data_IF_300577643170
#
_entry.id   IF_300577643170
#
_cell.length_a   1.000
_cell.length_b   1.000
_cell.length_c   1.000
_cell.angle_alpha   90.00
_cell.angle_beta   90.00
_cell.angle_gamma   90.00
#
_symmetry.space_group_name_H-M   'P 1'
#
loop_
_entity.id
_entity.type
_entity.pdbx_description
1 polymer ?
#
# COMPACT_ATOMS: atom_id res chain seq x y z
N UNK A 1 -35.10 36.20 -39.65
CA UNK A 1 -35.71 36.72 -37.87
C UNK A 1 -34.72 35.53 -37.22
N UNK A 2 -34.08 35.68 -36.31
CA UNK A 2 -33.51 34.67 -34.82
C UNK A 2 -32.32 33.80 -35.22
N UNK A 3 -31.33 33.96 -34.67
CA UNK A 3 -30.57 33.16 -34.54
C UNK A 3 -30.74 33.07 -32.87
N UNK A 4 -30.13 32.23 -32.93
CA UNK A 4 -29.58 31.43 -31.01
C UNK A 4 -30.07 30.50 -30.70
N UNK A 5 -29.91 29.35 -29.98
CA UNK A 5 -28.15 28.85 -29.88
C UNK A 5 -28.43 27.71 -28.93
N UNK A 6 -28.32 26.35 -29.04
CA UNK A 6 -27.83 25.35 -28.16
C UNK A 6 -26.57 24.49 -28.59
N UNK A 7 -25.92 25.16 -27.79
CA UNK A 7 -24.38 24.24 -27.62
C UNK A 7 -23.72 25.11 -26.38
N UNK A 8 -23.50 24.98 -25.06
CA UNK A 8 -23.04 25.31 -23.96
C UNK A 8 -22.93 24.40 -22.84
N UNK A 9 -23.78 23.42 -22.79
CA UNK A 9 -23.78 22.75 -21.67
C UNK A 9 -22.53 21.52 -21.17
N UNK A 10 -21.90 21.25 -22.64
CA UNK A 10 -20.88 20.38 -23.19
C UNK A 10 -19.47 20.54 -22.42
N UNK A 11 -18.95 21.91 -21.87
CA UNK A 11 -17.61 21.97 -22.20
C UNK A 11 -17.37 22.23 -20.23
N UNK A 12 -18.37 22.93 -19.25
CA UNK A 12 -18.61 22.91 -18.08
C UNK A 12 -18.23 21.61 -17.33
N UNK A 13 -18.94 20.47 -17.94
CA UNK A 13 -18.66 19.43 -16.77
C UNK A 13 -17.66 18.09 -17.52
N UNK A 14 -16.78 18.80 -18.83
CA UNK A 14 -15.53 18.09 -19.35
C UNK A 14 -14.53 18.80 -18.28
N UNK A 15 -14.38 20.05 -17.90
CA UNK A 15 -13.22 20.97 -17.40
C UNK A 15 -13.58 20.28 -15.67
N UNK A 16 -14.86 20.04 -15.08
CA UNK A 16 -14.69 19.72 -13.77
C UNK A 16 -14.44 18.26 -13.61
N UNK A 17 -14.29 17.89 -14.79
CA UNK A 17 -13.98 15.98 -14.55
C UNK A 17 -12.63 16.05 -15.02
N UNK A 18 -12.13 16.99 -15.54
CA UNK A 18 -11.02 17.24 -15.71
C UNK A 18 -10.12 17.80 -14.47
N UNK A 19 -10.34 19.03 -13.77
CA UNK A 19 -9.92 19.31 -12.34
C UNK A 19 -10.20 18.31 -11.83
N UNK A 20 -10.77 17.92 -11.14
CA UNK A 20 -11.15 16.26 -10.16
C UNK A 20 -9.63 15.19 -10.36
N UNK A 21 -10.14 15.27 -12.04
CA UNK A 21 -8.69 14.35 -11.78
C UNK A 21 -7.14 14.43 -11.48
N UNK A 22 -7.33 16.02 -12.00
CA UNK A 22 -5.38 16.35 -11.40
C UNK A 22 -5.91 16.72 -9.65
N UNK A 23 -6.82 16.55 -8.84
CA UNK A 23 -6.82 16.43 -7.53
C UNK A 23 -6.67 15.38 -7.28
N UNK A 24 -7.55 14.39 -7.58
CA UNK A 24 -7.03 12.86 -7.28
C UNK A 24 -5.46 12.60 -7.59
N UNK A 25 -4.49 12.95 -8.51
CA UNK A 25 -3.52 12.70 -8.91
C UNK A 25 -2.89 13.10 -7.63
N UNK A 26 -2.89 14.87 -7.69
CA UNK A 26 -1.94 15.55 -6.54
C UNK A 26 -2.15 14.86 -4.71
N UNK A 27 -3.15 14.34 -4.89
CA UNK A 27 -3.09 13.22 -3.45
C UNK A 27 -2.54 12.07 -3.67
N UNK A 28 -2.49 10.76 -4.49
CA UNK A 28 -1.99 10.07 -5.00
C UNK A 28 -0.71 10.51 -4.95
N UNK A 29 -0.14 11.17 -5.50
CA UNK A 29 1.52 11.70 -5.41
C UNK A 29 1.88 12.10 -4.08
N UNK A 30 0.84 13.17 -3.00
CA UNK A 30 1.32 13.20 -1.85
C UNK A 30 1.03 11.92 -0.86
N UNK A 31 -0.03 10.40 -1.26
CA UNK A 31 0.69 9.88 -0.08
C UNK A 31 1.38 8.95 -0.37
N UNK A 32 2.15 8.64 -2.18
CA UNK A 32 3.55 7.83 -2.41
C UNK A 32 4.60 9.10 -1.71
N UNK A 33 4.66 9.89 -2.07
CA UNK A 33 5.92 10.94 -1.00
C UNK A 33 5.68 10.57 0.44
N UNK A 34 4.70 10.41 1.58
CA UNK A 34 4.53 10.28 2.62
C UNK A 34 4.96 8.73 3.14
N UNK A 35 4.58 7.90 2.50
CA UNK A 35 4.45 6.59 2.52
C UNK A 35 6.12 6.22 2.42
N UNK A 36 6.87 6.97 1.08
CA UNK A 36 8.55 6.20 0.52
C UNK A 36 9.46 7.03 2.17
N UNK A 37 8.92 8.24 2.27
CA UNK A 37 9.64 9.63 3.15
C UNK A 37 9.74 8.51 4.57
N UNK A 38 8.85 7.53 5.13
CA UNK A 38 8.88 7.25 6.38
C UNK A 38 9.82 6.96 7.01
N UNK A 39 10.58 7.05 7.80
CA UNK A 39 12.13 6.65 8.21
C UNK A 39 13.07 7.53 8.05
N UNK A 40 13.18 8.79 7.57
CA UNK A 40 14.04 9.53 6.44
C UNK A 40 14.29 10.25 8.16
N UNK A 41 15.30 11.02 8.26
CA UNK A 41 15.75 12.03 9.78
C UNK A 41 14.96 13.30 9.06
N UNK A 42 13.75 13.06 10.20
CA UNK A 42 12.76 14.08 11.11
C UNK A 42 13.14 14.67 12.84
N UNK A 43 12.81 15.70 12.83
CA UNK A 43 12.19 16.51 13.88
C UNK A 43 11.96 15.72 14.82
N UNK A 44 10.82 14.84 14.57
CA UNK A 44 9.79 13.91 15.09
C UNK A 44 10.28 12.42 15.39
N UNK A 45 10.27 11.83 16.58
CA UNK A 45 10.58 10.71 16.94
C UNK A 45 9.83 9.68 15.77
N UNK A 46 10.57 8.17 15.11
CA UNK A 46 9.88 7.50 14.26
C UNK A 46 8.57 7.17 14.30
N UNK A 47 8.39 6.57 15.89
CA UNK A 47 6.75 6.53 16.47
C UNK A 47 5.45 7.03 16.06
N UNK A 48 5.87 8.66 16.30
CA UNK A 48 5.42 9.52 16.09
C UNK A 48 5.20 9.79 14.61
N UNK A 49 6.26 9.88 13.52
CA UNK A 49 6.06 9.84 12.55
C UNK A 49 4.96 8.37 11.37
N UNK A 50 4.60 7.39 12.16
CA UNK A 50 4.14 6.46 11.87
C UNK A 50 2.82 6.53 12.50
N UNK A 51 2.43 6.68 13.63
CA UNK A 51 1.08 6.96 14.08
C UNK A 51 0.22 7.85 13.30
N UNK A 52 1.34 8.77 13.12
CA UNK A 52 0.54 10.18 12.32
C UNK A 52 -0.05 9.86 10.58
N UNK A 53 0.87 8.87 10.35
CA UNK A 53 1.27 8.51 8.87
C UNK A 53 -0.12 7.54 8.34
N UNK A 54 -0.20 6.40 9.79
CA UNK A 54 -1.31 5.76 9.78
C UNK A 54 -2.53 6.01 9.91
N UNK A 55 -2.73 7.62 11.12
CA UNK A 55 -3.91 8.04 10.98
C UNK A 55 -4.31 8.84 9.23
N UNK A 56 -3.23 9.20 8.48
CA UNK A 56 -3.43 9.78 7.13
C UNK A 56 -3.81 9.36 6.34
N UNK A 57 -3.50 7.89 6.74
CA UNK A 57 -3.80 6.81 5.20
C UNK A 57 -5.00 6.38 5.90
N UNK A 58 -5.37 6.12 7.07
CA UNK A 58 -6.77 5.48 6.95
C UNK A 58 -7.98 6.45 7.07
N UNK A 59 -7.44 7.29 6.72
CA UNK A 59 -8.78 8.69 6.17
C UNK A 59 -8.65 8.20 4.25
N UNK A 60 -7.42 8.17 4.36
CA UNK A 60 -8.12 7.93 2.63
C UNK A 60 -8.32 6.70 2.29
N UNK A 61 -8.13 5.77 3.11
CA UNK A 61 -8.49 4.36 2.54
C UNK A 61 -9.62 4.40 1.84
N UNK A 62 -10.79 4.93 1.91
CA UNK A 62 -11.97 4.95 1.19
C UNK A 62 -11.61 4.97 -0.37
N UNK A 63 -10.95 6.15 -0.53
CA UNK A 63 -10.94 6.58 -2.05
C UNK A 63 -9.73 6.22 -2.59
N UNK A 64 -8.80 6.13 -1.91
CA UNK A 64 -7.45 5.96 -2.59
C UNK A 64 -6.64 4.11 -2.32
N UNK A 65 -7.78 3.41 -1.47
CA UNK A 65 -7.05 1.87 -1.12
C UNK A 65 -6.18 1.30 -1.92
N UNK A 66 -6.67 1.34 -3.39
CA UNK A 66 -5.53 0.18 -4.14
C UNK A 66 -4.23 1.03 -4.37
N UNK A 67 -4.22 2.34 -4.68
CA UNK A 67 -2.91 3.25 -4.59
C UNK A 67 -2.14 2.83 -3.50
N UNK A 68 -2.63 3.06 -2.23
CA UNK A 68 -2.26 2.84 -0.66
C UNK A 68 -1.68 1.24 -0.79
N UNK A 69 -2.17 0.94 -1.37
CA UNK A 69 -1.75 -1.16 -1.52
C UNK A 69 -0.68 -1.08 -2.21
N UNK A 70 -1.37 -1.05 -3.46
CA UNK A 70 0.28 -0.91 -4.77
C UNK A 70 1.64 -0.08 -4.15
N UNK A 71 1.56 1.12 -3.32
CA UNK A 71 2.62 1.67 -2.59
C UNK A 71 3.31 0.94 -1.58
N UNK A 72 2.49 0.56 -0.72
CA UNK A 72 2.79 0.03 0.69
C UNK A 72 3.51 -1.54 -0.10
N UNK A 73 2.90 -2.39 -1.13
CA UNK A 73 3.94 -3.09 -1.81
C UNK A 73 4.89 -3.36 -2.34
N UNK A 74 4.95 -2.24 -2.99
CA UNK A 74 6.26 -1.84 -3.87
C UNK A 74 7.54 -1.46 -2.91
N UNK A 75 7.52 -0.73 -1.68
CA UNK A 75 7.94 -0.88 -0.56
C UNK A 75 8.49 -1.81 -0.14
N UNK A 76 7.75 -3.00 0.24
CA UNK A 76 7.92 -4.19 0.92
C UNK A 76 8.92 -5.15 -0.03
N UNK A 77 9.53 -4.41 -1.08
CA UNK A 77 10.28 -5.87 -2.36
C UNK A 77 11.34 -4.64 -2.75
N UNK A 78 11.16 -3.23 -3.21
CA UNK A 78 12.20 -2.00 -3.73
C UNK A 78 12.92 -1.37 -2.31
N UNK A 79 12.54 -1.67 -0.90
CA UNK A 79 13.16 -0.89 0.04
C UNK A 79 13.75 -2.00 0.96
N UNK A 80 13.76 -3.17 1.04
CA UNK A 80 14.23 -4.45 2.16
C UNK A 80 14.76 -3.68 3.55
N UNK A 81 16.03 -2.77 3.30
CA UNK A 81 16.23 -1.76 4.38
C UNK A 81 15.41 -1.37 5.41
N UNK A 82 14.28 -0.78 4.73
CA UNK A 82 13.18 0.28 5.81
C UNK A 82 12.13 -1.10 6.09
N UNK A 83 12.42 -2.87 5.90
CA UNK A 83 11.12 -3.26 6.22
C UNK A 83 10.50 -2.96 7.15
N UNK A 84 11.05 -3.53 8.74
CA UNK A 84 10.55 -2.91 10.15
C UNK A 84 9.65 -1.75 9.73
N UNK A 85 9.57 -0.67 9.90
CA UNK A 85 9.14 0.79 9.47
C UNK A 85 7.81 0.47 8.67
N UNK A 86 7.75 -0.76 7.33
CA UNK A 86 6.47 -0.98 6.88
C UNK A 86 5.47 -1.91 7.15
N UNK A 87 6.20 -2.49 8.21
CA UNK A 87 5.21 -3.81 8.78
C UNK A 87 4.57 -3.40 9.82
N UNK A 88 5.71 -2.54 10.25
CA UNK A 88 5.05 -1.99 11.69
C UNK A 88 3.75 -1.06 10.97
N UNK A 89 3.69 -0.01 9.78
CA UNK A 89 2.97 0.90 9.50
C UNK A 89 1.58 -0.32 8.90
N UNK A 90 1.98 -1.38 8.04
CA UNK A 90 1.11 -2.17 8.40
C UNK A 90 0.14 -2.42 9.23
N UNK A 91 0.97 -2.88 10.01
CA UNK A 91 0.36 -3.52 11.54
C UNK A 91 -0.62 -1.89 12.48
N UNK A 92 -0.18 -1.14 12.14
CA UNK A 92 -1.06 0.16 12.59
C UNK A 92 -1.98 0.11 12.08
N UNK A 93 -2.16 0.17 10.26
CA UNK A 93 -3.42 0.28 9.63
C UNK A 93 -3.99 -1.18 9.35
N UNK A 94 -3.86 -2.56 9.87
CA UNK A 94 -4.45 -3.83 10.40
C UNK A 94 -5.49 -3.00 11.51
N UNK A 95 -4.59 -2.51 12.42
CA UNK A 95 -5.30 -2.01 13.68
C UNK A 95 -6.32 -1.30 13.99
N UNK A 96 -6.11 -0.35 13.12
CA UNK A 96 -7.54 0.43 12.41
C UNK A 96 -8.47 0.01 11.76
N UNK A 97 -8.06 -0.81 10.74
CA UNK A 97 -8.67 -1.39 9.50
C UNK A 97 -8.19 -3.02 9.39
N UNK A 98 -9.05 -3.96 9.63
CA UNK A 98 -8.75 -5.45 9.37
C UNK A 98 -9.12 -5.86 8.39
N UNK A 99 -9.85 -5.05 7.40
CA UNK A 99 -10.35 -5.57 6.18
C UNK A 99 -9.16 -4.51 5.23
N UNK A 100 -8.50 -3.73 5.57
CA UNK A 100 -7.39 -3.42 4.98
C UNK A 100 -6.32 -4.60 4.70
N UNK A 101 -6.04 -4.51 6.15
CA UNK A 101 -5.26 -5.52 6.17
C UNK A 101 -4.38 -7.30 6.02
N UNK A 102 -6.19 -7.39 5.91
CA UNK A 102 -6.44 -8.37 5.06
C UNK A 102 -6.08 -8.42 3.31
N UNK A 103 -6.80 -7.36 2.81
CA UNK A 103 -6.52 -7.37 1.27
C UNK A 103 -4.77 -7.11 1.15
N UNK A 104 -3.86 -6.35 1.96
CA UNK A 104 -3.16 -6.62 2.14
C UNK A 104 -1.87 -7.78 1.83
N UNK A 105 -2.49 -8.33 2.88
CA UNK A 105 -1.86 -9.51 2.68
C UNK A 105 -2.28 -11.01 1.43
N UNK A 106 -3.73 -10.68 0.84
CA UNK A 106 -3.75 -11.23 -0.03
C UNK A 106 -3.03 -10.69 -1.41
N UNK A 107 -2.78 -9.39 -1.39
CA UNK A 107 -2.10 -8.53 -2.95
C UNK A 107 -0.64 -9.37 -2.50
N UNK A 108 0.24 -9.49 -1.35
CA UNK A 108 1.35 -9.27 -1.40
C UNK A 108 1.79 -11.11 -1.22
N UNK A 109 0.36 -11.63 -1.26
CA UNK A 109 0.57 -13.68 -1.11
C UNK A 109 0.46 -13.86 -2.79
N UNK A 110 -0.26 -13.09 -3.52
CA UNK A 110 -0.31 -13.26 -5.31
C UNK A 110 1.32 -12.49 -6.00
N UNK A 111 1.75 -11.66 -5.10
CA UNK A 111 2.99 -11.44 -4.85
C UNK A 111 3.73 -12.62 -5.46
N UNK A 112 4.18 -13.03 -3.97
CA UNK A 112 5.02 -14.26 -3.90
C UNK A 112 4.61 -15.33 -5.00
N UNK A 113 3.28 -15.91 -5.16
CA UNK A 113 3.02 -16.43 -6.06
C UNK A 113 3.49 -16.11 -7.42
N UNK A 114 3.59 -14.92 -7.58
CA UNK A 114 3.83 -14.39 -9.33
C UNK A 114 5.55 -14.17 -9.38
N UNK A 115 5.70 -13.66 -7.92
CA UNK A 115 7.33 -13.76 -8.10
C UNK A 115 7.61 -15.42 -8.16
N UNK A 116 7.68 -16.36 -7.40
CA UNK A 116 8.11 -17.65 -7.69
C UNK A 116 8.08 -18.43 -9.50
N UNK A 117 6.78 -17.83 -9.67
CA UNK A 117 6.36 -18.64 -10.94
C UNK A 117 7.35 -17.93 -12.31
N UNK A 118 7.79 -16.70 -12.03
CA UNK A 118 8.81 -15.95 -12.68
C UNK A 118 10.35 -16.15 -11.98
N UNK A 119 10.69 -16.99 -11.58
CA UNK A 119 12.00 -16.81 -10.93
C UNK A 119 12.37 -15.68 -10.65
N UNK A 120 11.60 -14.86 -10.22
CA UNK A 120 12.01 -13.76 -9.37
C UNK A 120 12.46 -14.04 -7.92
N UNK A 121 13.50 -14.71 -7.72
CA UNK A 121 13.76 -15.47 -6.33
C UNK A 121 14.21 -13.81 -5.21
N UNK A 122 14.66 -13.43 -5.43
CA UNK A 122 14.65 -12.28 -4.77
C UNK A 122 13.57 -11.16 -4.22
N UNK A 123 12.79 -11.21 -5.19
CA UNK A 123 11.19 -10.65 -4.85
C UNK A 123 10.43 -11.48 -3.96
N UNK A 124 10.95 -12.75 -4.15
CA UNK A 124 10.27 -13.87 -3.00
C UNK A 124 10.62 -13.60 -1.93
N UNK A 125 12.26 -13.61 -1.97
CA UNK A 125 12.85 -13.86 -0.73
C UNK A 125 12.48 -12.94 0.00
N UNK A 126 12.13 -11.32 -0.21
CA UNK A 126 11.50 -10.11 0.22
C UNK A 126 10.46 -10.12 0.75
N UNK A 127 9.44 -10.72 0.04
CA UNK A 127 8.01 -10.67 0.42
C UNK A 127 7.68 -12.08 1.71
N UNK A 128 8.74 -12.91 1.60
CA UNK A 128 8.87 -13.74 2.73
C UNK A 128 8.99 -13.67 3.93
N UNK A 129 9.89 -12.65 3.54
CA UNK A 129 10.67 -11.76 5.01
C UNK A 129 9.97 -11.06 5.29
N UNK A 130 8.99 -9.90 4.65
CA UNK A 130 8.31 -9.54 5.07
C UNK A 130 6.85 -10.24 5.54
N UNK A 131 6.61 -10.83 5.11
CA UNK A 131 5.48 -11.90 6.11
C UNK A 131 5.67 -12.59 7.60
N UNK A 132 7.38 -12.57 7.29
CA UNK A 132 7.77 -13.40 8.47
C UNK A 132 7.85 -12.33 9.79
N UNK A 133 7.94 -10.86 9.65
CA UNK A 133 8.16 -9.53 10.35
C UNK A 133 7.00 -9.10 10.49
N UNK A 134 5.76 -9.52 9.66
CA UNK A 134 4.29 -8.96 9.72
C UNK A 134 3.53 -9.90 10.68
N UNK A 135 4.34 -11.32 11.59
CA UNK A 135 4.01 -11.99 12.40
C UNK A 135 4.12 -11.13 13.54
N UNK A 136 5.34 -10.76 13.36
CA UNK A 136 5.71 -9.37 14.99
C UNK A 136 4.18 -8.19 14.73
N UNK A 137 4.40 -7.53 14.51
CA UNK A 137 3.04 -6.97 13.86
C UNK A 137 1.96 -7.16 14.42
N UNK A 138 1.55 -8.42 14.51
CA UNK A 138 0.44 -9.38 14.92
C UNK A 138 -0.84 -9.21 13.41
N UNK A 139 -0.24 -9.01 12.68
CA UNK A 139 -0.83 -9.23 11.23
C UNK A 139 -1.40 -10.15 10.49
N UNK A 140 -0.29 -11.06 10.49
CA UNK A 140 -0.09 -12.70 10.22
C UNK A 140 0.09 -13.41 11.48
N UNK A 141 -0.80 -14.81 11.42
CA UNK A 141 -0.61 -15.75 12.34
C UNK A 141 0.73 -16.33 12.69
N UNK A 142 1.26 -16.96 13.61
CA UNK A 142 2.30 -17.68 13.47
C UNK A 142 2.22 -18.85 13.02
N UNK A 143 1.20 -19.77 12.93
CA UNK A 143 0.49 -20.64 12.58
C UNK A 143 0.38 -20.63 10.80
N UNK A 144 0.21 -19.68 9.75
CA UNK A 144 0.35 -19.14 8.82
C UNK A 144 1.52 -19.23 7.99
N UNK A 145 2.12 -18.56 8.49
CA UNK A 145 3.77 -18.39 8.35
C UNK A 145 4.92 -20.18 8.36
N UNK A 146 4.63 -20.36 9.68
CA UNK A 146 5.01 -22.16 9.87
C UNK A 146 4.05 -22.91 8.72
N UNK A 147 3.17 -22.97 8.23
CA UNK A 147 2.78 -23.79 7.03
C UNK A 147 3.47 -23.19 5.96
N UNK A 148 3.40 -21.90 5.55
CA UNK A 148 3.92 -21.78 4.25
C UNK A 148 5.84 -22.36 4.39
N UNK A 149 6.36 -22.33 5.65
CA UNK A 149 7.65 -22.61 5.45
C UNK A 149 7.76 -24.04 5.66
N UNK A 150 6.68 -25.13 6.23
CA UNK A 150 6.79 -26.60 5.86
C UNK A 150 6.68 -26.74 4.27
N UNK A 151 5.41 -25.98 3.57
CA UNK A 151 5.70 -26.10 1.99
C UNK A 151 6.65 -25.76 0.98
N UNK A 152 7.42 -25.18 1.43
CA UNK A 152 8.73 -24.59 1.01
C UNK A 152 9.62 -26.05 1.21
N UNK A 153 10.22 -26.51 2.71
CA UNK A 153 10.80 -27.71 2.98
C UNK A 153 10.54 -28.59 2.11
N UNK A 154 8.94 -29.09 2.31
CA UNK A 154 8.65 -30.31 1.44
C UNK A 154 8.36 -30.17 0.12
N UNK A 155 9.33 -28.78 -0.57
CA UNK A 155 9.93 -29.11 -1.91
C UNK A 155 11.13 -29.34 -2.17
N UNK A 156 12.13 -29.17 -1.07
CA UNK A 156 13.66 -29.22 -1.04
C UNK A 156 13.73 -30.83 -1.15
#
# INVERSE_FOLDING_TARGET
MSRRKYEDTGDYENRDRKRRRTDAVEIEDRLESLIIRVGEKSTSSLESNLEGLASVLEADINNYKTKILKILSECAVKMPEKTTIYTTLVGLLNAKNYIFGGEFVDLMARKLKDALKSCMWKTARYVVRFFADLVNCHVISTNSLLQLYHSFLDTA
#
